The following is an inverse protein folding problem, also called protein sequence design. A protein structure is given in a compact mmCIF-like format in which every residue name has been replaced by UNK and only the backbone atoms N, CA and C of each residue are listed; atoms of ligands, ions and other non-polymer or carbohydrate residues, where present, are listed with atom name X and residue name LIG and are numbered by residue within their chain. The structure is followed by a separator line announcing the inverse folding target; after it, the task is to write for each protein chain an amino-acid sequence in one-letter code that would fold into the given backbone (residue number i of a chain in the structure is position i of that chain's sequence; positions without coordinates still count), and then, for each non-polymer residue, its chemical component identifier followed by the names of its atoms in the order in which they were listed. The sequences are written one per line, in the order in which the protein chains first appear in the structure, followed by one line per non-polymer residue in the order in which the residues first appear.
data_IF_838692175880
#
_entry.id   IF_838692175880
#
_cell.length_a   1.000
_cell.length_b   1.000
_cell.length_c   1.000
_cell.angle_alpha   90.00
_cell.angle_beta   90.00
_cell.angle_gamma   90.00
#
_symmetry.space_group_name_H-M   'P 1'
#
loop_
_entity.id
_entity.type
_entity.pdbx_description
1 polymer ?
#
# COMPACT_ATOMS: atom_id res chain seq x y z
N UNK A 1 38.45 -25.42 -11.41
CA UNK A 1 37.19 -25.39 -10.80
C UNK A 1 36.96 -23.45 -11.19
N UNK A 2 36.02 -23.44 -12.16
CA UNK A 2 35.76 -21.58 -12.05
C UNK A 2 34.20 -21.75 -12.73
N UNK A 3 33.49 -21.50 -11.44
CA UNK A 3 32.30 -21.43 -11.56
C UNK A 3 32.29 -19.47 -11.71
N UNK A 4 32.00 -18.91 -13.03
CA UNK A 4 32.22 -17.68 -13.14
C UNK A 4 30.90 -17.82 -13.89
N UNK A 5 29.36 -17.45 -13.45
CA UNK A 5 28.53 -16.90 -14.04
C UNK A 5 27.30 -16.40 -13.70
N UNK A 6 27.72 -15.10 -13.82
CA UNK A 6 27.34 -13.77 -13.47
C UNK A 6 25.71 -13.61 -13.94
N UNK A 7 25.35 -14.76 -14.74
CA UNK A 7 23.87 -14.64 -15.12
C UNK A 7 22.57 -14.68 -14.30
N UNK A 8 22.92 -14.94 -12.96
CA UNK A 8 22.18 -15.30 -12.11
C UNK A 8 21.63 -13.85 -11.44
N UNK A 9 22.26 -13.01 -11.55
CA UNK A 9 22.19 -12.26 -10.17
C UNK A 9 20.93 -10.72 -11.05
N UNK A 10 19.87 -10.76 -10.26
CA UNK A 10 18.57 -10.11 -10.79
C UNK A 10 19.14 -8.79 -9.87
N UNK A 11 20.17 -7.84 -9.92
CA UNK A 11 20.17 -6.42 -9.49
C UNK A 11 18.41 -5.57 -9.56
N UNK A 12 18.08 -5.55 -8.34
CA UNK A 12 16.64 -4.94 -8.39
C UNK A 12 17.43 -3.56 -7.26
N UNK A 13 16.75 -2.22 -8.21
CA UNK A 13 17.15 -1.26 -7.20
C UNK A 13 16.44 -0.33 -6.21
N UNK A 14 15.09 -1.11 -5.93
CA UNK A 14 14.25 0.06 -5.30
C UNK A 14 13.38 -1.06 -4.47
N UNK A 15 14.20 -2.51 -3.67
CA UNK A 15 13.45 -2.79 -2.89
C UNK A 15 14.51 -3.37 -1.59
N UNK A 16 13.89 -3.00 -0.53
CA UNK A 16 15.01 -3.24 1.01
C UNK A 16 15.14 -4.75 0.89
N UNK A 17 16.29 -5.24 1.66
CA UNK A 17 16.47 -6.24 1.68
C UNK A 17 15.49 -7.41 3.09
N UNK A 18 14.90 -6.08 3.75
CA UNK A 18 14.10 -6.65 4.67
C UNK A 18 12.64 -7.39 3.72
N UNK A 19 11.87 -6.53 3.13
CA UNK A 19 10.82 -6.41 2.04
C UNK A 19 11.08 -7.98 1.37
N UNK A 20 12.48 -8.32 0.61
CA UNK A 20 12.99 -9.53 -0.68
C UNK A 20 13.03 -10.39 0.76
N UNK A 21 13.33 -10.26 2.12
CA UNK A 21 13.31 -11.66 2.75
C UNK A 21 12.12 -11.85 3.61
N UNK A 22 11.50 -10.98 3.00
CA UNK A 22 9.85 -11.08 3.50
C UNK A 22 8.91 -11.85 3.02
N UNK A 23 8.90 -11.65 1.70
CA UNK A 23 8.53 -12.02 -0.14
C UNK A 23 9.04 -13.56 0.02
N UNK A 24 10.31 -13.75 -0.18
CA UNK A 24 11.38 -14.86 -0.31
C UNK A 24 10.69 -15.84 0.84
N UNK A 25 10.27 -15.47 2.10
CA UNK A 25 9.80 -16.37 2.95
C UNK A 25 8.55 -16.93 3.20
N UNK A 26 7.74 -15.60 2.76
CA UNK A 26 6.64 -16.02 2.19
C UNK A 26 5.80 -17.09 0.92
N UNK A 27 6.96 -16.81 0.11
CA UNK A 27 6.61 -17.91 -1.23
C UNK A 27 7.32 -19.14 -1.01
N UNK A 28 8.52 -19.32 -0.13
CA UNK A 28 8.76 -20.84 0.54
C UNK A 28 7.65 -21.75 1.52
N UNK A 29 7.48 -20.47 2.46
CA UNK A 29 6.67 -21.08 3.61
C UNK A 29 5.20 -20.95 3.69
N UNK A 30 4.51 -20.17 2.72
CA UNK A 30 2.93 -19.43 2.59
C UNK A 30 2.73 -18.74 3.70
N UNK A 31 3.75 -18.11 4.96
CA UNK A 31 3.97 -17.45 5.90
C UNK A 31 4.59 -16.22 6.03
N UNK A 32 4.33 -15.48 6.43
CA UNK A 32 5.03 -13.83 7.07
C UNK A 32 5.76 -13.87 8.20
N UNK A 33 6.84 -13.30 8.09
CA UNK A 33 7.99 -13.30 9.12
C UNK A 33 6.81 -12.49 10.34
N UNK A 34 6.70 -12.66 11.50
CA UNK A 34 6.79 -11.91 12.72
C UNK A 34 6.62 -10.60 12.86
N UNK A 35 6.86 -9.42 12.52
CA UNK A 35 7.60 -8.62 12.65
C UNK A 35 7.10 -7.88 13.57
N UNK A 36 7.45 -7.74 14.63
CA UNK A 36 7.38 -6.54 15.84
C UNK A 36 7.73 -5.30 15.98
N UNK A 37 7.82 -4.80 14.55
CA UNK A 37 8.35 -3.35 14.69
C UNK A 37 7.70 -2.41 14.48
N UNK A 38 8.08 -0.93 15.12
CA UNK A 38 7.46 0.24 14.95
C UNK A 38 6.74 0.63 13.70
N UNK A 39 7.41 0.06 12.78
CA UNK A 39 7.33 0.33 11.20
C UNK A 39 6.68 -0.54 10.27
N UNK A 40 5.56 -1.61 11.50
CA UNK A 40 5.21 -2.36 10.78
C UNK A 40 4.18 -2.14 9.69
N UNK A 41 3.51 -0.66 9.27
CA UNK A 41 2.99 -0.08 8.29
C UNK A 41 3.61 0.03 7.20
N UNK A 42 4.83 0.53 6.95
CA UNK A 42 5.75 1.01 6.39
C UNK A 42 6.07 -0.81 5.42
N UNK A 43 6.33 -1.37 6.28
CA UNK A 43 6.89 -2.70 5.44
C UNK A 43 5.86 -3.15 4.95
N UNK A 44 4.36 -3.26 5.40
CA UNK A 44 3.54 -3.97 4.50
C UNK A 44 3.28 -2.69 3.24
N UNK A 45 3.43 -1.64 3.28
CA UNK A 45 3.70 -1.05 2.15
C UNK A 45 4.35 -1.41 0.83
N UNK A 46 5.39 -1.64 1.17
CA UNK A 46 6.93 -1.66 0.09
C UNK A 46 6.65 -3.60 0.30
N UNK A 47 5.76 -3.75 1.08
CA UNK A 47 5.43 -5.73 0.66
C UNK A 47 4.36 -5.83 -0.28
N UNK A 48 3.11 -4.71 -0.20
CA UNK A 48 2.18 -4.26 -0.63
C UNK A 48 2.43 -4.40 -2.60
N UNK A 49 3.39 -3.63 -2.87
CA UNK A 49 4.06 -2.98 -3.79
C UNK A 49 4.56 -3.95 -4.44
N UNK A 50 5.73 -4.40 -3.80
CA UNK A 50 6.41 -6.22 -4.50
C UNK A 50 5.70 -7.04 -4.86
N UNK A 51 4.62 -7.68 -3.93
CA UNK A 51 3.04 -8.86 -4.01
C UNK A 51 2.48 -8.47 -5.55
N UNK A 52 1.85 -6.95 -5.37
CA UNK A 52 1.94 -7.32 -7.07
C UNK A 52 2.91 -6.83 -7.95
N UNK A 53 3.81 -6.38 -8.15
CA UNK A 53 5.38 -6.45 -8.97
C UNK A 53 5.07 -8.24 -9.55
N UNK A 54 5.36 -8.70 -7.87
CA UNK A 54 5.36 -10.42 -8.61
C UNK A 54 4.28 -11.21 -9.05
N UNK A 55 3.09 -10.34 -8.90
CA UNK A 55 1.88 -11.15 -9.21
C UNK A 55 1.14 -12.23 -8.13
N UNK A 56 2.30 -11.85 -6.68
CA UNK A 56 1.72 -13.12 -5.72
C UNK A 56 0.47 -12.21 -5.00
N UNK A 57 -0.88 -12.81 -5.37
CA UNK A 57 -2.21 -12.16 -4.99
C UNK A 57 -2.62 -12.61 -3.89
N UNK A 58 -2.06 -14.01 -3.67
CA UNK A 58 -2.50 -13.93 -1.75
C UNK A 58 -1.62 -13.06 -0.87
N UNK A 59 -0.28 -12.97 -1.07
CA UNK A 59 0.53 -11.91 0.01
C UNK A 59 -0.11 -10.25 -0.26
N UNK A 60 -0.61 -10.19 -1.57
CA UNK A 60 -1.06 -8.76 -1.57
C UNK A 60 -2.33 -8.71 -1.07
N UNK A 61 -3.25 -9.98 -0.91
CA UNK A 61 -4.32 -9.84 -0.35
C UNK A 61 -4.30 -9.50 1.39
N UNK A 62 -3.32 -10.35 1.35
CA UNK A 62 -2.53 -10.09 3.51
C UNK A 62 -1.94 -8.93 3.40
N UNK A 63 -1.60 -8.23 3.03
CA UNK A 63 -0.94 -6.66 2.82
C UNK A 63 -2.13 -6.19 2.80
N UNK A 64 -2.87 -5.82 1.99
CA UNK A 64 -3.91 -5.06 1.96
C UNK A 64 -4.66 -5.38 3.32
N UNK A 65 -5.34 -6.55 4.18
CA UNK A 65 -5.73 -6.63 5.19
C UNK A 65 -5.19 -5.87 6.36
N UNK A 66 -3.81 -6.15 6.34
CA UNK A 66 -2.67 -5.61 7.22
C UNK A 66 -3.20 -4.15 7.61
N UNK A 67 -2.98 -3.37 6.08
CA UNK A 67 -3.22 -1.93 5.79
C UNK A 67 -3.89 -1.71 6.37
N UNK A 68 -5.00 -2.24 6.83
CA UNK A 68 -6.51 -1.78 6.63
C UNK A 68 -6.53 -1.28 8.19
N UNK A 69 -5.61 -1.90 9.09
CA UNK A 69 -5.63 -1.35 10.39
C UNK A 69 -4.71 -0.34 10.84
N UNK A 70 -3.89 -0.09 9.66
CA UNK A 70 -3.17 1.23 9.98
C UNK A 70 -3.77 2.57 9.30
N UNK A 71 -4.79 2.56 9.10
CA UNK A 71 -5.58 3.89 8.33
C UNK A 71 -5.97 4.59 9.58
N UNK A 72 -5.17 5.62 9.15
CA UNK A 72 -5.11 6.79 10.30
C UNK A 72 -5.47 8.25 9.18
N UNK A 73 -5.18 9.41 9.82
CA UNK A 73 -4.89 10.78 9.48
C UNK A 73 -4.23 10.71 9.11
N UNK A 74 -2.85 10.37 9.47
CA UNK A 74 -1.38 10.32 9.13
C UNK A 74 -0.99 9.42 7.88
N UNK A 75 -1.81 8.53 7.94
CA UNK A 75 -1.23 7.53 6.59
C UNK A 75 -2.42 6.94 5.55
N UNK A 76 -3.64 8.07 5.78
CA UNK A 76 -4.82 7.55 5.09
C UNK A 76 -4.07 7.94 3.34
N UNK A 77 -3.45 9.19 3.12
CA UNK A 77 -3.02 9.12 1.65
C UNK A 77 -2.46 8.73 0.99
N UNK A 78 -1.07 8.41 2.14
CA UNK A 78 -0.41 7.00 1.23
C UNK A 78 -0.86 6.17 1.12
N UNK A 79 -1.56 5.15 2.58
CA UNK A 79 -2.38 3.74 1.81
C UNK A 79 -3.39 3.85 0.53
N UNK A 80 -4.30 5.43 0.71
CA UNK A 80 -4.94 5.60 -0.55
C UNK A 80 -4.21 5.56 -1.95
N UNK A 81 -3.26 5.95 -1.79
CA UNK A 81 -2.34 6.30 -3.37
C UNK A 81 -2.10 4.62 -3.63
N UNK A 82 -1.51 3.78 -3.27
CA UNK A 82 -1.35 2.69 -3.05
C UNK A 82 -2.09 2.05 -3.51
N UNK A 83 -3.27 2.00 -2.83
CA UNK A 83 -4.37 1.06 -3.71
C UNK A 83 -4.75 1.45 -4.96
N UNK A 84 -5.21 2.57 -4.82
CA UNK A 84 -5.20 2.90 -6.34
C UNK A 84 -4.36 2.70 -7.32
N UNK A 85 -3.29 2.51 -7.24
CA UNK A 85 -1.60 2.54 -8.00
C UNK A 85 -1.79 0.91 -8.33
N UNK A 86 -2.09 -0.13 -6.98
CA UNK A 86 -1.95 -1.20 -7.27
C UNK A 86 -3.24 -1.73 -7.08
N UNK A 87 -4.55 -1.38 -7.82
CA UNK A 87 -5.64 -2.15 -7.79
C UNK A 87 -6.48 -2.59 -6.70
N UNK A 88 -5.81 -2.67 -5.57
CA UNK A 88 -6.46 -3.14 -4.49
C UNK A 88 -7.77 -2.41 -4.25
N UNK A 89 -8.77 -3.13 -4.11
CA UNK A 89 -10.43 -2.07 -4.61
C UNK A 89 -10.70 -2.59 -2.84
N UNK A 90 -10.36 -3.63 -2.24
CA UNK A 90 -10.71 -4.08 -0.83
C UNK A 90 -9.71 -2.64 -0.49
N UNK A 91 -8.87 -2.36 -0.10
CA UNK A 91 -7.89 -1.32 0.56
C UNK A 91 -8.66 0.49 0.53
N UNK A 92 -8.77 0.49 -1.01
CA UNK A 92 -9.47 1.48 -1.46
C UNK A 92 -10.90 1.88 -0.98
N UNK A 93 -11.63 0.99 -0.80
CA UNK A 93 -13.13 1.04 -0.21
C UNK A 93 -12.94 1.66 1.31
N UNK A 94 -11.81 0.77 2.16
CA UNK A 94 -11.65 1.17 3.46
C UNK A 94 -11.20 2.69 3.67
N UNK A 95 -10.14 2.77 3.04
CA UNK A 95 -9.85 4.08 2.87
C UNK A 95 -10.84 4.88 2.51
N UNK A 96 -11.81 4.68 1.46
CA UNK A 96 -12.69 5.88 1.24
C UNK A 96 -13.88 5.53 2.56
N UNK A 97 -14.14 4.48 3.06
CA UNK A 97 -15.17 4.76 3.92
C UNK A 97 -14.48 5.57 5.64
N UNK A 98 -13.05 5.36 5.76
CA UNK A 98 -12.84 6.13 6.65
C UNK A 98 -13.11 7.62 6.38
N UNK A 99 -12.47 8.13 5.02
CA UNK A 99 -12.73 9.67 4.65
C UNK A 99 -14.56 9.72 4.25
N UNK A 100 -15.73 9.08 4.64
CA UNK A 100 -16.68 9.57 4.82
C UNK A 100 -17.11 10.42 6.07
N UNK A 101 -16.52 10.45 6.53
CA UNK A 101 -16.74 11.30 8.27
C UNK A 101 -15.99 12.82 7.49
N UNK A 102 -16.74 13.88 7.81
CA UNK A 102 -15.82 15.46 7.60
C UNK A 102 -14.54 15.90 7.69
N UNK A 103 -14.24 14.72 9.37
CA UNK A 103 -13.08 15.32 9.76
C UNK A 103 -12.35 14.61 9.86
N UNK A 104 -12.28 13.21 9.14
CA UNK A 104 -10.88 12.79 8.78
C UNK A 104 -10.39 12.99 6.86
N UNK A 105 -11.47 13.85 6.98
CA UNK A 105 -11.64 14.56 5.13
C UNK A 105 -10.61 15.60 5.30
N UNK A 106 -11.18 16.25 5.95
CA UNK A 106 -10.80 17.78 6.64
C UNK A 106 -9.16 17.54 6.88
N UNK A 107 -9.04 16.57 7.84
CA UNK A 107 -7.30 15.87 8.19
C UNK A 107 -6.60 15.14 6.81
N UNK A 108 -7.14 14.50 6.21
CA UNK A 108 -6.49 14.62 4.95
C UNK A 108 -5.78 15.35 3.89
N UNK A 109 -6.69 17.05 3.50
CA UNK A 109 -7.15 17.68 2.98
C UNK A 109 -6.04 18.54 3.05
N UNK A 110 -5.68 18.89 5.08
CA UNK A 110 -4.73 19.69 5.93
C UNK A 110 -3.36 18.93 5.16
N UNK A 111 -3.27 17.40 4.86
CA UNK A 111 -2.19 17.00 5.12
C UNK A 111 -1.32 17.18 3.68
N UNK A 112 0.14 17.07 4.09
CA UNK A 112 0.80 17.19 2.97
C UNK A 112 1.15 16.51 1.99
N UNK A 113 0.68 15.20 2.23
CA UNK A 113 -0.06 13.87 1.52
C UNK A 113 -1.21 14.13 0.83
N UNK A 114 -2.00 15.27 0.81
CA UNK A 114 -3.06 15.09 -0.42
C UNK A 114 -2.57 15.74 -1.51
N UNK A 115 -1.21 16.85 -1.40
CA UNK A 115 -1.05 17.18 -2.96
C UNK A 115 -0.36 15.68 -3.94
N UNK A 116 0.32 14.97 -2.96
CA UNK A 116 0.92 13.50 -3.82
C UNK A 116 -0.03 12.83 -4.31
N UNK A 117 -1.10 12.67 -3.62
CA UNK A 117 -2.86 11.67 -4.27
C UNK A 117 -3.12 12.72 -5.19
N UNK A 118 -3.12 14.04 -5.25
CA UNK A 118 -3.78 14.65 -6.81
C UNK A 118 -2.77 14.88 -7.63
N UNK A 119 -1.90 14.84 -7.14
CA UNK A 119 -0.79 14.54 -8.64
C UNK A 119 -0.93 12.76 -9.31
N UNK A 120 -0.30 12.08 -8.24
CA UNK A 120 -0.33 10.79 -8.38
C UNK A 120 -1.50 10.13 -8.85
N UNK A 121 -3.11 10.23 -8.38
CA UNK A 121 -4.09 9.53 -8.53
C UNK A 121 -5.12 10.40 -8.85
N UNK A 122 -5.44 11.24 -9.33
CA UNK A 122 -6.84 12.68 -9.95
C UNK A 122 -8.02 11.64 -10.17
N UNK A 123 -8.16 10.43 -10.43
CA UNK A 123 -9.63 9.31 -10.12
C UNK A 123 -10.26 9.89 -9.17
N UNK A 124 -8.88 9.33 -7.90
CA UNK A 124 -9.55 9.51 -6.48
C UNK A 124 -10.22 10.56 -6.19
N UNK A 125 -9.45 11.84 -6.69
CA UNK A 125 -9.65 12.98 -6.04
C UNK A 125 -11.49 13.33 -6.62
N UNK A 126 -11.67 12.63 -7.81
CA UNK A 126 -13.01 13.20 -8.48
C UNK A 126 -14.11 12.22 -7.91
N UNK A 127 -13.42 10.77 -7.37
CA UNK A 127 -14.52 10.01 -6.46
C UNK A 127 -14.81 10.65 -5.19
N UNK A 128 -13.68 11.07 -4.26
CA UNK A 128 -14.06 11.51 -2.98
C UNK A 128 -14.67 13.47 -3.40
N UNK A 129 -14.25 14.22 -4.30
CA UNK A 129 -15.66 15.00 -5.21
C UNK A 129 -17.00 14.72 -5.03
N UNK A 130 -17.09 13.40 -6.03
CA UNK A 130 -18.43 12.96 -6.24
C UNK A 130 -18.56 12.50 -4.88
N UNK A 131 -18.46 11.83 -3.55
CA UNK A 131 -18.92 11.16 -2.42
C UNK A 131 -19.55 12.36 -1.61
N UNK A 132 -18.74 14.02 -1.65
CA UNK A 132 -19.63 15.30 -1.28
C UNK A 132 -20.82 15.25 -1.52
N UNK A 133 -20.97 15.54 -3.10
CA UNK A 133 -22.79 15.97 -3.87
C UNK A 133 -23.29 14.46 -3.73
N UNK A 134 -23.19 13.37 -2.69
CA UNK A 134 -23.83 12.30 -3.31
C UNK A 134 -24.44 12.40 -1.73
N UNK A 135 -23.67 12.61 -0.26
CA UNK A 135 -24.28 13.06 0.88
C UNK A 135 -25.04 13.93 1.22
N UNK A 136 -25.54 15.15 -0.17
CA UNK A 136 -26.53 15.78 0.44
C UNK A 136 -27.73 15.90 -0.52
N UNK A 137 -28.02 14.29 -0.41
CA UNK A 137 -29.38 13.73 -0.92
C UNK A 137 -30.12 12.95 0.10
#
# INVERSE_FOLDING_TARGET
MKEGDAAGVVHRDEMEAEVFKALLCFAYTDSLPVTEKEDEDVMYQHLLVAADRYNMERLKSICEEKLCKFINAATIATILTLAEQHHCEGLKKACLNFLRFPANLRALLDSDGFDHLSRSCPSVIKNLIAMKYLDIR
#
